data_IF_952535853329
#
_entry.id   IF_952535853329
#
_cell.length_a   1.000
_cell.length_b   1.000
_cell.length_c   1.000
_cell.angle_alpha   90.00
_cell.angle_beta   90.00
_cell.angle_gamma   90.00
#
_symmetry.space_group_name_H-M   'P 1'
#
loop_
_entity.id
_entity.type
_entity.pdbx_description
1 polymer ?
#
# COMPACT_ATOMS: atom_id res chain seq x y z
N UNK A 1 -8.06 -67.10 16.57
CA UNK A 1 -7.58 -66.62 15.67
C UNK A 1 -8.31 -67.06 14.38
N UNK A 2 -8.20 -65.59 13.91
CA UNK A 2 -8.26 -65.48 12.65
C UNK A 2 -7.69 -63.93 12.90
N UNK A 3 -6.53 -63.25 11.40
CA UNK A 3 -5.98 -62.14 11.43
C UNK A 3 -6.87 -61.30 10.73
N UNK A 4 -7.84 -60.56 10.31
CA UNK A 4 -8.05 -60.16 8.65
C UNK A 4 -6.99 -58.19 8.88
N UNK A 5 -5.95 -58.71 8.24
CA UNK A 5 -5.12 -57.51 7.78
C UNK A 5 -5.77 -56.84 6.67
N UNK A 6 -5.53 -56.10 6.13
CA UNK A 6 -5.35 -54.87 5.01
C UNK A 6 -6.73 -54.53 4.36
N UNK A 7 -7.10 -53.37 4.25
CA UNK A 7 -8.02 -52.67 3.22
C UNK A 7 -7.70 -51.11 3.22
N UNK A 8 -6.89 -50.69 3.96
CA UNK A 8 -7.50 -48.72 4.28
C UNK A 8 -7.01 -48.80 2.46
N UNK A 9 -7.67 -48.30 1.93
CA UNK A 9 -7.31 -47.67 0.26
C UNK A 9 -6.72 -46.15 0.65
N UNK A 10 -5.78 -46.25 0.32
CA UNK A 10 -5.33 -44.94 -0.11
C UNK A 10 -6.13 -44.40 -0.83
N UNK A 11 -6.67 -42.78 -1.03
CA UNK A 11 -7.35 -42.82 -2.14
C UNK A 11 -5.78 -41.52 -2.52
N UNK A 12 -4.97 -42.45 -3.04
CA UNK A 12 -3.84 -41.70 -4.22
C UNK A 12 -4.66 -41.25 -5.07
N UNK A 13 -5.90 -40.45 -5.09
CA UNK A 13 -6.40 -39.85 -6.34
C UNK A 13 -5.64 -38.69 -6.58
N UNK A 14 -4.55 -39.06 -7.40
CA UNK A 14 -4.16 -37.86 -8.18
C UNK A 14 -5.16 -37.57 -9.48
N UNK A 15 -6.11 -36.62 -9.08
CA UNK A 15 -7.27 -36.42 -10.35
C UNK A 15 -6.48 -35.41 -11.12
N UNK A 16 -4.98 -35.19 -11.61
CA UNK A 16 -4.68 -34.62 -12.62
C UNK A 16 -3.79 -35.15 -13.45
N UNK A 17 -4.51 -36.08 -14.01
CA UNK A 17 -3.03 -36.68 -14.66
C UNK A 17 -3.77 -36.56 -16.12
N UNK A 18 -4.84 -35.74 -16.35
CA UNK A 18 -5.50 -35.85 -17.85
C UNK A 18 -6.09 -34.69 -18.34
N UNK A 19 -5.27 -33.65 -18.11
CA UNK A 19 -5.55 -32.34 -18.94
C UNK A 19 -4.95 -32.13 -20.24
N UNK A 20 -6.31 -31.67 -21.11
CA UNK A 20 -5.44 -31.73 -22.89
C UNK A 20 -4.97 -30.46 -22.68
N UNK A 21 -3.50 -30.14 -22.86
CA UNK A 21 -2.62 -29.22 -23.21
C UNK A 21 -2.66 -28.75 -24.22
N UNK A 22 -3.59 -27.31 -24.03
CA UNK A 22 -3.16 -26.67 -25.52
C UNK A 22 -2.32 -26.59 -26.09
N UNK A 23 -1.62 -27.47 -26.82
CA UNK A 23 -0.30 -27.10 -27.12
C UNK A 23 -0.73 -26.57 -28.50
N UNK A 24 0.48 -25.68 -28.97
CA UNK A 24 0.92 -24.91 -29.77
C UNK A 24 1.85 -24.14 -29.25
N UNK A 25 3.26 -24.88 -29.72
CA UNK A 25 4.59 -24.12 -29.47
C UNK A 25 5.01 -22.99 -30.53
N UNK A 26 5.15 -21.95 -30.46
CA UNK A 26 5.15 -20.68 -30.78
C UNK A 26 6.69 -21.04 -31.91
N UNK A 27 6.79 -20.61 -33.27
CA UNK A 27 7.68 -21.29 -34.12
C UNK A 27 8.35 -19.95 -33.80
N UNK A 28 9.27 -20.04 -32.97
CA UNK A 28 10.09 -18.73 -32.27
C UNK A 28 10.80 -18.20 -33.29
N UNK A 29 11.33 -19.37 -34.42
CA UNK A 29 11.68 -18.35 -36.03
C UNK A 29 11.26 -17.62 -37.04
N UNK A 30 9.89 -17.89 -36.96
CA UNK A 30 8.56 -17.61 -37.72
C UNK A 30 9.00 -15.79 -37.68
N UNK A 31 8.88 -14.85 -38.71
CA UNK A 31 9.42 -13.19 -38.80
C UNK A 31 8.04 -12.50 -38.13
N UNK A 32 6.86 -12.98 -38.17
CA UNK A 32 5.79 -12.29 -37.40
C UNK A 32 5.76 -12.91 -35.74
N UNK A 33 6.29 -14.03 -35.39
CA UNK A 33 6.57 -14.26 -34.22
C UNK A 33 7.81 -13.04 -33.08
N UNK A 34 9.17 -13.31 -34.45
CA UNK A 34 10.23 -12.43 -34.30
C UNK A 34 9.66 -10.66 -34.33
N UNK A 35 8.57 -10.18 -34.81
CA UNK A 35 8.00 -8.74 -34.81
C UNK A 35 7.46 -8.84 -33.67
N UNK A 36 6.54 -9.63 -33.29
CA UNK A 36 5.58 -9.85 -32.53
C UNK A 36 5.70 -9.06 -30.63
N UNK A 37 7.22 -10.06 -30.66
CA UNK A 37 7.76 -9.80 -29.65
C UNK A 37 8.69 -9.10 -29.63
N UNK A 38 9.62 -8.32 -30.63
CA UNK A 38 10.16 -6.99 -30.89
C UNK A 38 9.08 -6.10 -30.53
N UNK A 39 8.06 -5.78 -30.51
CA UNK A 39 6.90 -4.95 -29.86
C UNK A 39 6.26 -4.74 -28.74
N UNK A 40 6.86 -5.75 -27.91
CA UNK A 40 6.16 -6.29 -26.81
C UNK A 40 7.27 -6.33 -25.79
N UNK A 41 8.35 -6.51 -26.50
CA UNK A 41 10.03 -6.38 -26.08
C UNK A 41 9.78 -4.64 -25.44
N UNK A 42 9.96 -3.53 -26.45
CA UNK A 42 9.69 -2.27 -26.29
C UNK A 42 8.89 -2.17 -25.16
N UNK A 43 7.44 -2.30 -25.12
CA UNK A 43 6.32 -2.30 -24.39
C UNK A 43 6.85 -2.39 -22.88
N UNK A 44 7.29 -3.74 -22.41
CA UNK A 44 7.99 -4.26 -21.34
C UNK A 44 9.01 -3.34 -21.04
N UNK A 45 9.98 -2.90 -21.86
CA UNK A 45 11.16 -1.95 -21.30
C UNK A 45 10.77 -0.53 -21.03
N UNK A 46 10.12 0.04 -21.22
CA UNK A 46 8.91 1.32 -21.50
C UNK A 46 8.08 1.05 -20.19
N UNK A 47 7.29 -0.10 -19.64
CA UNK A 47 7.16 -0.25 -18.25
C UNK A 47 7.94 -0.61 -17.33
N UNK A 48 8.97 -0.87 -17.37
CA UNK A 48 10.27 -0.94 -16.46
C UNK A 48 10.73 0.12 -15.84
N UNK A 49 11.23 0.98 -17.04
CA UNK A 49 11.90 2.02 -16.76
C UNK A 49 10.61 3.16 -16.11
N UNK A 50 9.33 3.69 -16.38
CA UNK A 50 7.87 4.27 -15.55
C UNK A 50 8.15 3.85 -14.33
N UNK A 51 8.24 2.41 -13.74
CA UNK A 51 7.78 2.11 -12.94
C UNK A 51 9.21 1.93 -12.21
N UNK A 52 10.32 1.69 -12.58
CA UNK A 52 11.67 2.38 -11.96
C UNK A 52 11.54 3.70 -11.19
N UNK A 53 11.45 4.36 -12.13
CA UNK A 53 11.02 5.64 -11.58
C UNK A 53 10.05 6.31 -10.56
N UNK A 54 9.24 5.64 -10.38
CA UNK A 54 7.92 5.76 -9.93
C UNK A 54 8.48 4.77 -8.41
N UNK A 55 9.38 3.90 -8.30
CA UNK A 55 10.01 2.93 -6.84
C UNK A 55 10.83 3.80 -6.46
N UNK A 56 11.42 4.97 -6.85
CA UNK A 56 12.61 5.89 -6.41
C UNK A 56 12.01 6.78 -5.07
N UNK A 57 10.76 7.41 -5.38
CA UNK A 57 9.64 7.64 -4.75
C UNK A 57 10.17 9.43 -4.88
N UNK A 58 10.42 10.11 -3.55
CA UNK A 58 10.09 11.97 -3.83
C UNK A 58 11.69 11.97 -4.32
N UNK A 59 12.29 13.43 -4.94
CA UNK A 59 13.46 13.50 -5.17
C UNK A 59 14.06 13.14 -4.16
N UNK A 60 15.43 13.37 -4.71
CA UNK A 60 16.83 12.75 -3.81
C UNK A 60 17.42 13.91 -2.28
N UNK A 61 16.59 14.99 -2.32
CA UNK A 61 17.25 15.61 -1.34
C UNK A 61 15.64 15.64 -0.13
N UNK A 62 14.30 14.93 -0.74
CA UNK A 62 13.53 14.81 0.16
C UNK A 62 13.92 13.31 1.10
N UNK A 63 14.64 12.02 0.17
CA UNK A 63 14.79 11.08 0.42
C UNK A 63 16.23 11.36 1.54
N UNK A 64 16.85 11.88 1.15
CA UNK A 64 18.17 12.17 2.24
C UNK A 64 17.75 12.84 3.48
N UNK A 65 16.68 14.08 3.70
CA UNK A 65 15.97 14.66 4.87
C UNK A 65 15.78 13.46 5.48
N UNK A 66 14.59 12.57 5.05
CA UNK A 66 13.77 11.31 5.36
C UNK A 66 14.71 10.23 6.18
N UNK A 67 15.79 9.98 5.56
CA UNK A 67 16.61 9.05 5.89
C UNK A 67 17.82 9.82 7.22
N UNK A 68 18.14 10.61 7.35
CA UNK A 68 18.73 11.54 8.21
C UNK A 68 18.15 11.76 9.66
N UNK A 69 16.67 11.31 9.52
CA UNK A 69 15.66 11.33 10.45
C UNK A 69 16.16 9.72 11.29
N UNK A 70 16.73 8.94 10.77
CA UNK A 70 16.85 7.77 11.07
C UNK A 70 15.19 6.88 10.60
N UNK A 71 14.53 7.27 9.81
CA UNK A 71 13.23 6.60 9.04
C UNK A 71 13.76 5.88 8.14
N UNK A 72 12.98 4.52 7.91
CA UNK A 72 13.10 3.95 6.83
C UNK A 72 12.06 4.03 5.73
N UNK A 73 12.57 4.31 4.72
CA UNK A 73 11.83 4.54 3.49
C UNK A 73 10.50 3.83 3.13
N UNK A 74 9.74 4.00 2.65
CA UNK A 74 8.16 3.38 2.65
C UNK A 74 8.10 1.58 1.76
N UNK A 75 9.30 1.76 1.44
CA UNK A 75 9.36 -0.03 0.83
C UNK A 75 10.12 -0.74 1.72
N UNK A 76 11.38 -0.10 2.29
CA UNK A 76 12.05 -0.87 2.84
C UNK A 76 11.69 -0.78 4.24
N UNK A 77 10.27 -0.20 4.25
CA UNK A 77 9.63 -0.89 5.52
C UNK A 77 8.41 -2.23 4.96
N UNK A 78 8.18 -2.25 3.97
CA UNK A 78 7.23 -2.83 3.82
C UNK A 78 8.16 -3.85 3.78
N UNK A 79 9.12 -4.16 2.84
CA UNK A 79 10.03 -5.43 3.03
C UNK A 79 10.68 -5.85 4.35
N UNK A 80 10.54 -5.08 5.39
CA UNK A 80 10.89 -5.67 6.93
C UNK A 80 9.49 -6.13 7.81
N UNK A 81 8.27 -5.99 6.63
CA UNK A 81 6.79 -6.21 7.68
C UNK A 81 6.87 -7.27 7.24
N UNK A 82 7.19 -7.75 5.97
CA UNK A 82 6.44 -8.92 5.15
C UNK A 82 7.12 -10.00 5.50
N UNK A 83 6.89 -11.57 5.24
CA UNK A 83 7.91 -13.17 5.45
C UNK A 83 8.82 -12.91 4.85
N UNK A 84 10.02 -13.37 5.26
CA UNK A 84 11.22 -13.50 4.18
C UNK A 84 11.26 -14.55 3.55
N UNK A 85 11.42 -14.16 1.98
CA UNK A 85 11.13 -14.74 0.75
C UNK A 85 9.80 -14.88 0.18
N UNK A 86 8.44 -14.07 1.04
CA UNK A 86 7.59 -14.10 0.63
C UNK A 86 7.44 -12.70 -0.41
N UNK A 87 6.61 -13.30 -1.83
CA UNK A 87 6.31 -11.95 -2.95
C UNK A 87 5.35 -10.86 -2.25
N UNK A 88 5.79 -9.72 -2.46
CA UNK A 88 5.11 -8.39 -2.25
C UNK A 88 4.27 -8.06 -3.80
N UNK A 89 2.69 -8.32 -3.94
CA UNK A 89 1.97 -7.57 -4.62
C UNK A 89 1.42 -6.36 -4.72
N UNK A 90 2.51 -5.02 -4.90
CA UNK A 90 2.38 -4.06 -5.60
C UNK A 90 1.40 -3.63 -6.41
N UNK A 91 0.09 -2.78 -5.79
CA UNK A 91 -1.02 -2.14 -6.75
C UNK A 91 -0.75 -1.00 -6.80
N UNK A 92 -1.46 -0.79 -8.10
CA UNK A 92 -1.11 0.56 -8.95
C UNK A 92 0.02 1.31 -8.65
N UNK A 93 1.42 0.93 -8.88
CA UNK A 93 2.58 1.83 -8.81
C UNK A 93 3.12 2.98 -9.80
N UNK A 94 2.06 2.89 -11.06
CA UNK A 94 2.24 3.82 -11.83
C UNK A 94 1.14 5.27 -11.53
N UNK A 95 -0.02 5.03 -10.57
CA UNK A 95 -0.71 6.08 -9.76
C UNK A 95 -0.22 7.37 -9.71
N UNK A 96 -1.18 8.49 -10.51
CA UNK A 96 -0.51 9.55 -10.80
C UNK A 96 0.34 9.68 -11.66
N UNK A 97 1.04 8.81 -12.28
CA UNK A 97 1.61 8.93 -13.73
C UNK A 97 1.27 10.11 -14.69
N UNK A 98 2.03 10.79 -15.13
CA UNK A 98 1.86 12.07 -16.20
C UNK A 98 0.34 12.62 -15.39
N UNK A 99 0.12 13.07 -14.07
CA UNK A 99 -0.30 13.87 -13.34
C UNK A 99 0.34 14.67 -12.98
N UNK A 100 0.46 15.73 -12.18
CA UNK A 100 0.95 16.95 -11.12
C UNK A 100 1.88 17.12 -11.51
N UNK A 101 2.80 17.23 -12.99
CA UNK A 101 3.93 17.62 -13.23
C UNK A 101 4.94 16.63 -12.97
N UNK A 102 4.42 15.01 -12.85
CA UNK A 102 5.08 14.25 -12.43
C UNK A 102 5.32 14.22 -10.82
N UNK A 103 4.98 15.27 -10.08
CA UNK A 103 5.89 15.42 -8.97
C UNK A 103 5.11 14.15 -7.64
N UNK A 104 4.09 13.14 -8.10
CA UNK A 104 3.60 12.46 -7.13
C UNK A 104 3.57 10.97 -7.29
N UNK A 105 4.92 10.20 -7.59
CA UNK A 105 5.21 9.44 -7.95
C UNK A 105 4.18 8.18 -7.16
N UNK A 106 3.47 7.23 -7.69
CA UNK A 106 2.60 6.43 -7.08
C UNK A 106 1.68 6.96 -6.26
N UNK A 107 1.18 8.16 -6.70
CA UNK A 107 0.48 8.82 -5.64
C UNK A 107 1.04 9.14 -4.38
N UNK A 108 1.73 8.83 -3.88
CA UNK A 108 2.59 8.86 -3.08
C UNK A 108 2.13 8.48 -1.57
N UNK A 109 1.69 7.26 -1.93
CA UNK A 109 1.61 5.94 -0.83
C UNK A 109 1.63 4.86 -2.04
N UNK A 110 2.04 3.63 -1.47
CA UNK A 110 2.46 2.07 -1.57
C UNK A 110 1.13 1.50 -1.15
N UNK A 111 0.56 0.40 -1.69
CA UNK A 111 -0.38 -0.13 -1.40
C UNK A 111 -0.02 -1.44 -2.05
N UNK A 112 0.33 -2.60 -1.50
CA UNK A 112 0.30 -3.61 -1.80
C UNK A 112 -0.42 -4.92 -1.29
N UNK A 113 -0.38 -6.42 -1.75
CA UNK A 113 -0.64 -7.48 -0.63
C UNK A 113 0.26 -8.44 -0.29
N UNK A 114 1.29 -8.24 0.72
CA UNK A 114 1.95 -9.52 0.98
C UNK A 114 1.67 -10.27 2.34
N UNK A 115 2.51 -12.00 2.62
CA UNK A 115 2.48 -12.09 3.68
C UNK A 115 3.40 -11.70 5.19
N UNK A 116 2.17 -11.97 6.27
CA UNK A 116 3.18 -11.20 7.29
C UNK A 116 2.06 -12.30 8.28
N UNK A 117 3.41 -12.88 8.77
CA UNK A 117 2.89 -14.48 9.62
C UNK A 117 2.02 -15.15 9.22
N UNK A 118 2.47 -15.67 7.95
CA UNK A 118 2.05 -16.65 7.06
C UNK A 118 0.56 -16.34 6.73
N UNK A 119 -0.38 -14.73 6.72
CA UNK A 119 -1.57 -14.63 6.46
C UNK A 119 -0.88 -13.53 5.40
N UNK A 120 -2.18 -13.54 4.43
CA UNK A 120 -2.03 -12.50 3.24
C UNK A 120 -2.59 -11.13 3.70
N UNK A 121 -1.98 -9.99 3.63
CA UNK A 121 -2.56 -9.18 4.49
C UNK A 121 -2.18 -7.49 3.34
N UNK A 122 -3.60 -6.78 3.17
CA UNK A 122 -3.15 -5.60 2.47
C UNK A 122 -2.68 -4.58 3.18
N UNK A 123 -1.14 -4.03 2.72
CA UNK A 123 -0.63 -3.08 3.45
C UNK A 123 -0.69 -1.80 2.29
N UNK A 124 -0.96 -0.74 3.54
CA UNK A 124 -1.24 0.89 3.23
C UNK A 124 -0.37 1.60 3.98
N UNK A 125 0.42 2.48 2.64
CA UNK A 125 1.90 2.86 3.50
C UNK A 125 2.13 4.14 2.46
N UNK A 126 2.19 5.24 3.54
CA UNK A 126 2.74 6.69 3.04
C UNK A 126 4.33 6.97 2.61
N UNK A 127 4.32 7.38 1.50
CA UNK A 127 5.86 7.78 0.96
C UNK A 127 6.19 9.52 1.39
N UNK A 128 6.04 8.93 2.62
CA UNK A 128 6.70 10.94 3.50
C UNK A 128 7.77 11.45 2.53
N UNK A 129 8.62 10.94 1.27
CA UNK A 129 9.42 11.49 0.45
C UNK A 129 8.40 12.55 -0.55
N UNK A 130 7.60 11.57 -0.49
CA UNK A 130 6.40 12.13 -2.16
C UNK A 130 5.65 13.68 -1.34
N UNK A 131 5.90 14.82 -1.60
CA UNK A 131 5.08 15.91 -0.80
C UNK A 131 4.74 15.76 0.68
N UNK A 132 5.65 14.90 1.39
CA UNK A 132 5.78 14.94 2.65
C UNK A 132 4.34 13.90 2.85
N UNK A 133 4.08 13.31 1.77
CA UNK A 133 3.33 12.06 2.29
C UNK A 133 1.59 12.58 2.08
N UNK A 134 1.41 13.75 1.87
CA UNK A 134 0.34 14.39 1.84
C UNK A 134 -0.96 13.71 0.58
N UNK A 135 -1.68 13.63 0.83
CA UNK A 135 -2.57 13.00 0.12
C UNK A 135 -3.57 14.09 -0.98
N UNK A 136 -2.96 13.70 -2.30
CA UNK A 136 -3.68 14.21 -3.62
C UNK A 136 -5.14 13.21 -3.68
N UNK A 137 -6.10 14.01 -4.68
CA UNK A 137 -7.23 13.25 -4.78
C UNK A 137 -6.73 11.75 -5.55
N UNK A 138 -5.51 11.91 -6.40
CA UNK A 138 -5.21 10.05 -6.41
C UNK A 138 -4.65 9.42 -5.18
N UNK A 139 -4.25 9.65 -4.39
CA UNK A 139 -3.95 9.40 -3.25
C UNK A 139 -5.15 8.77 -2.55
N UNK A 140 -6.27 9.21 -2.56
CA UNK A 140 -7.21 9.27 -1.53
C UNK A 140 -8.41 7.66 -2.91
N UNK A 141 -7.73 7.80 -3.79
CA UNK A 141 -8.33 6.95 -4.54
C UNK A 141 -7.78 5.74 -4.41
N UNK A 142 -6.32 5.60 -4.41
CA UNK A 142 -5.18 4.57 -4.30
C UNK A 142 -5.67 3.83 -2.68
N UNK A 143 -5.71 4.77 -1.74
CA UNK A 143 -6.04 4.12 -0.59
C UNK A 143 -7.14 3.28 -0.68
N UNK A 144 -8.55 4.02 -1.01
CA UNK A 144 -10.20 3.52 -1.22
C UNK A 144 -10.02 2.09 -1.77
N UNK A 145 -9.24 2.13 -2.86
CA UNK A 145 -9.30 1.11 -4.18
C UNK A 145 -8.30 -0.26 -3.61
N UNK A 146 -7.15 0.08 -2.95
CA UNK A 146 -6.94 -1.10 -1.33
C UNK A 146 -7.75 -1.31 -0.12
N UNK A 147 -8.70 -0.58 -0.07
CA UNK A 147 -9.43 -1.15 1.26
C UNK A 147 -10.44 -1.95 0.11
N UNK A 148 -11.00 -1.45 -0.35
CA UNK A 148 -12.10 -2.00 -1.54
C UNK A 148 -11.50 -3.43 -1.88
N UNK A 149 -10.33 -3.65 -2.32
CA UNK A 149 -9.81 -4.84 -2.41
C UNK A 149 -9.32 -5.67 -1.10
N UNK A 150 -8.97 -5.29 0.11
CA UNK A 150 -8.80 -6.16 1.51
C UNK A 150 -10.63 -6.33 1.94
N UNK A 151 -11.67 -5.21 1.82
CA UNK A 151 -12.67 -5.82 1.90
C UNK A 151 -13.52 -7.29 1.16
N UNK A 152 -13.43 -7.43 -0.14
CA UNK A 152 -13.37 -8.31 -1.49
C UNK A 152 -12.80 -9.46 -0.67
N UNK A 153 -11.26 -8.98 -0.43
CA UNK A 153 -10.68 -10.63 -0.44
C UNK A 153 -10.40 -10.55 1.02
N UNK A 154 -11.18 -10.10 1.62
CA UNK A 154 -10.87 -10.08 3.76
C UNK A 154 -9.61 -10.25 3.72
N UNK A 155 -8.56 -9.51 3.66
CA UNK A 155 -7.62 -9.17 3.94
C UNK A 155 -7.33 -8.15 4.77
N UNK A 156 -6.84 -8.72 6.13
CA UNK A 156 -6.41 -7.38 7.24
C UNK A 156 -5.76 -6.48 6.69
N UNK A 157 -6.01 -5.57 7.13
CA UNK A 157 -5.39 -4.01 6.59
C UNK A 157 -4.08 -3.66 7.54
N UNK A 158 -3.38 -3.66 7.63
CA UNK A 158 -1.88 -3.01 8.01
C UNK A 158 -1.63 -1.65 7.65
N UNK A 159 -1.58 -0.67 8.34
CA UNK A 159 -1.58 0.95 7.72
C UNK A 159 -0.37 1.30 8.39
N UNK A 160 0.67 1.80 7.52
CA UNK A 160 1.99 2.75 7.80
C UNK A 160 2.07 3.62 7.70
N UNK A 161 1.67 4.76 8.54
CA UNK A 161 0.71 5.70 8.64
C UNK A 161 2.39 7.16 8.87
N UNK A 162 2.43 7.80 7.74
CA UNK A 162 3.74 8.76 7.74
C UNK A 162 2.92 10.00 6.59
N UNK A 163 2.18 10.69 6.91
CA UNK A 163 1.41 11.84 6.23
C UNK A 163 1.57 12.67 6.78
N UNK A 164 1.66 13.90 5.89
CA UNK A 164 1.52 15.46 6.89
C UNK A 164 0.10 15.92 6.26
N UNK A 165 -1.08 14.93 5.98
CA UNK A 165 -2.36 15.38 5.87
C UNK A 165 -3.12 15.38 4.40
N UNK A 166 -3.61 16.43 3.98
CA UNK A 166 -4.46 16.89 3.07
C UNK A 166 -3.48 17.83 1.95
N UNK A 167 -4.14 17.66 0.92
CA UNK A 167 -3.32 18.31 -0.08
C UNK A 167 -4.19 19.70 -0.44
N UNK A 168 -4.02 20.55 0.67
CA UNK A 168 -4.60 22.03 0.73
C UNK A 168 -5.19 22.70 -0.68
N UNK A 169 -4.16 23.03 -1.58
CA UNK A 169 -5.02 23.32 -3.35
C UNK A 169 -6.21 22.56 -3.62
N UNK A 170 -6.07 21.29 -3.83
CA UNK A 170 -6.68 20.65 -3.88
C UNK A 170 -7.64 19.64 -2.82
N UNK A 171 -8.15 20.42 -1.79
CA UNK A 171 -9.00 20.28 -1.39
C UNK A 171 -10.55 20.30 -1.42
N UNK A 172 -10.93 20.39 -1.93
CA UNK A 172 -12.21 20.21 -2.60
C UNK A 172 -12.29 18.98 -3.25
N UNK A 173 -11.12 18.33 -3.92
CA UNK A 173 -11.37 16.98 -4.53
C UNK A 173 -10.77 15.97 -3.71
N UNK A 174 -10.45 16.67 -2.61
CA UNK A 174 -10.06 15.35 -0.97
C UNK A 174 -10.70 15.25 -0.36
N UNK A 175 -11.79 15.87 0.47
CA UNK A 175 -12.32 15.86 1.40
C UNK A 175 -13.80 15.37 1.43
N UNK A 176 -14.81 16.62 0.73
CA UNK A 176 -16.38 16.93 0.94
C UNK A 176 -17.02 15.75 0.04
N UNK A 177 -16.64 15.10 -0.73
CA UNK A 177 -17.66 13.68 -1.49
C UNK A 177 -17.67 12.46 -0.81
N UNK A 178 -18.76 11.86 -1.26
CA UNK A 178 -18.79 10.16 -0.68
C UNK A 178 -17.30 9.58 -0.68
N UNK A 179 -16.43 9.61 -1.95
CA UNK A 179 -15.30 8.87 -2.19
C UNK A 179 -14.33 9.48 -1.68
N UNK A 180 -14.61 10.28 -1.42
CA UNK A 180 -13.17 11.56 -0.70
C UNK A 180 -12.50 11.01 1.01
N UNK A 181 -11.65 11.82 1.54
CA UNK A 181 -10.97 11.13 2.34
C UNK A 181 -11.48 10.59 3.81
N UNK A 182 -12.74 11.09 4.12
CA UNK A 182 -13.77 10.45 5.09
C UNK A 182 -13.98 8.98 4.90
N UNK A 183 -14.12 8.79 3.75
CA UNK A 183 -14.42 7.38 3.43
C UNK A 183 -13.47 6.46 3.89
N UNK A 184 -12.58 6.60 4.27
CA UNK A 184 -11.33 5.56 4.74
C UNK A 184 -11.49 5.26 5.79
N UNK A 185 -12.08 6.14 6.59
CA UNK A 185 -12.72 5.55 8.19
C UNK A 185 -14.03 5.01 8.05
N UNK A 186 -15.21 5.48 7.33
CA UNK A 186 -16.23 4.54 7.06
C UNK A 186 -15.78 3.08 6.83
N UNK A 187 -14.56 3.17 5.38
CA UNK A 187 -14.45 1.56 5.22
C UNK A 187 -14.09 0.79 6.57
N UNK A 188 -12.40 2.01 7.17
CA UNK A 188 -12.40 0.71 8.28
C UNK A 188 -12.84 0.30 9.49
N UNK A 189 -14.41 1.20 9.82
CA UNK A 189 -15.20 0.50 10.71
C UNK A 189 -16.14 -0.13 10.74
N UNK A 190 -16.53 -0.37 9.52
CA UNK A 190 -17.28 -1.64 8.58
C UNK A 190 -16.39 -2.83 8.32
N UNK A 191 -15.28 -2.80 8.36
CA UNK A 191 -14.49 -3.67 7.62
C UNK A 191 -13.81 -4.11 9.12
N UNK A 192 -13.68 -3.26 10.24
CA UNK A 192 -13.82 -3.86 11.84
C UNK A 192 -14.84 -4.99 12.21
N UNK A 193 -16.18 -3.93 11.81
CA UNK A 193 -17.23 -4.64 12.49
C UNK A 193 -17.38 -6.20 11.60
N UNK A 194 -17.06 -6.19 10.29
CA UNK A 194 -17.09 -7.61 9.79
C UNK A 194 -15.82 -8.58 9.83
N UNK A 195 -15.24 -8.20 11.13
CA UNK A 195 -14.10 -8.68 11.63
C UNK A 195 -12.93 -9.21 10.56
N UNK A 196 -12.72 -8.41 9.71
CA UNK A 196 -11.59 -7.56 8.96
C UNK A 196 -10.64 -7.13 9.67
N UNK A 197 -9.40 -6.97 10.47
CA UNK A 197 -9.03 -6.66 11.86
C UNK A 197 -7.90 -5.24 10.82
N UNK A 198 -7.89 -4.08 11.59
CA UNK A 198 -7.82 -2.49 11.31
C UNK A 198 -6.38 -2.62 12.57
N UNK A 199 -5.22 -2.91 11.42
CA UNK A 199 -4.12 -2.28 12.35
C UNK A 199 -3.28 -1.15 11.99
N UNK A 200 -2.77 0.06 12.27
CA UNK A 200 -2.20 1.28 12.34
C UNK A 200 -0.68 0.84 13.04
N UNK A 201 0.17 1.75 12.10
CA UNK A 201 1.76 1.87 12.41
C UNK A 201 2.04 3.40 12.60
N UNK A 202 1.72 4.35 13.45
CA UNK A 202 2.32 5.60 13.32
C UNK A 202 3.75 5.76 13.37
N UNK A 203 4.66 6.18 11.58
CA UNK A 203 5.92 5.87 11.54
C UNK A 203 6.62 7.29 11.48
N UNK A 204 5.65 8.81 11.74
CA UNK A 204 6.09 10.14 11.55
C UNK A 204 4.38 10.64 11.78
N UNK A 205 4.55 11.98 10.95
CA UNK A 205 3.17 12.90 11.56
C UNK A 205 2.05 12.03 10.90
N UNK A 206 1.10 12.69 11.82
CA UNK A 206 -0.56 12.06 11.57
C UNK A 206 -1.48 12.89 11.84
N UNK A 207 -1.46 14.06 11.01
CA UNK A 207 -2.11 15.15 11.34
C UNK A 207 -3.93 15.55 10.87
N UNK A 208 -4.84 16.23 11.91
CA UNK A 208 -5.98 16.47 11.11
C UNK A 208 -6.97 14.71 11.11
N UNK A 209 -7.43 15.26 9.87
CA UNK A 209 -8.06 13.77 8.77
C UNK A 209 -7.12 12.72 9.61
N UNK A 210 -5.98 12.46 9.14
CA UNK A 210 -5.27 11.29 9.09
C UNK A 210 -4.78 10.79 10.58
N UNK A 211 -5.63 11.90 11.54
CA UNK A 211 -5.54 11.08 12.95
C UNK A 211 -6.60 10.05 13.03
N UNK A 212 -7.63 9.63 12.29
CA UNK A 212 -8.71 8.93 12.73
C UNK A 212 -8.38 7.29 11.77
N UNK A 213 -6.86 7.82 11.04
CA UNK A 213 -6.52 6.06 11.06
C UNK A 213 -5.84 5.34 11.63
N UNK A 214 -4.82 6.32 12.78
CA UNK A 214 -4.86 5.09 13.76
C UNK A 214 -6.16 5.24 15.28
N UNK A 215 -6.56 6.27 15.30
CA UNK A 215 -8.08 5.92 16.29
C UNK A 215 -9.04 5.21 15.89
N UNK A 216 -9.22 4.88 14.50
CA UNK A 216 -9.84 3.73 14.23
C UNK A 216 -9.34 2.54 13.59
N UNK A 217 -8.71 2.15 14.24
CA UNK A 217 -7.71 0.86 14.04
C UNK A 217 -8.41 0.47 15.49
N UNK A 218 -8.52 -1.07 14.94
CA UNK A 218 -8.39 -2.10 16.45
C UNK A 218 -7.12 -1.86 17.31
N UNK A 219 -5.99 -2.68 16.74
CA UNK A 219 -4.87 -2.05 17.34
C UNK A 219 -3.84 -1.01 16.68
N UNK A 220 -3.39 0.14 17.69
CA UNK A 220 -2.53 1.33 17.30
C UNK A 220 -0.88 1.14 17.59
N UNK A 221 -0.29 1.16 16.91
CA UNK A 221 1.53 1.29 17.30
C UNK A 221 2.07 2.72 16.65
N UNK A 222 2.44 3.07 17.97
CA UNK A 222 3.52 4.40 17.69
C UNK A 222 4.68 4.43 18.10
N UNK A 223 5.74 5.16 17.02
CA UNK A 223 7.09 4.83 17.13
C UNK A 223 7.09 6.10 18.20
N UNK A 224 7.94 5.74 19.41
CA UNK A 224 8.25 6.81 20.65
C UNK A 224 9.36 7.84 19.93
N UNK A 225 9.24 8.80 20.26
CA UNK A 225 9.90 9.66 19.60
C UNK A 225 10.53 10.48 18.13
N UNK A 226 9.05 9.87 17.50
CA UNK A 226 8.48 9.76 15.83
C UNK A 226 7.53 10.08 15.68
N UNK A 227 6.26 9.15 16.30
CA UNK A 227 5.52 8.92 15.71
C UNK A 227 4.31 10.09 16.71
N UNK A 228 3.43 11.30 16.31
CA UNK A 228 2.74 12.20 16.61
C UNK A 228 1.14 11.92 16.05
N UNK A 229 0.02 12.11 16.73
CA UNK A 229 -1.07 12.27 16.40
C UNK A 229 -1.81 13.23 16.86
N UNK A 230 -2.23 13.79 16.68
CA UNK A 230 -3.20 15.41 16.62
C UNK A 230 -4.25 15.66 15.80
N UNK A 231 -5.44 15.74 16.35
CA UNK A 231 -6.13 16.76 15.10
C UNK A 231 -5.96 17.96 15.01
N UNK A 232 -5.39 18.94 15.39
CA UNK A 232 -4.63 20.52 15.28
C UNK A 232 -3.30 19.89 15.41
N UNK A 233 -2.39 20.37 14.94
CA UNK A 233 -0.85 20.50 14.95
C UNK A 233 -0.09 21.80 16.13
N UNK A 234 0.71 21.82 16.26
CA UNK A 234 0.79 23.17 16.98
C UNK A 234 1.10 24.36 15.87
N UNK A 235 1.26 24.83 14.82
CA UNK A 235 0.55 25.80 13.77
C UNK A 235 -0.77 26.24 13.96
N UNK A 236 -1.84 25.57 14.32
CA UNK A 236 -3.11 25.45 14.16
C UNK A 236 -3.57 25.76 16.03
N UNK A 237 -2.99 25.19 16.10
CA UNK A 237 -3.23 25.36 17.89
C UNK A 237 -2.61 26.85 17.97
N UNK A 238 -1.56 27.18 18.03
CA UNK A 238 -1.25 29.00 17.74
C UNK A 238 -2.30 29.57 17.15
N UNK A 239 -2.62 29.30 16.17
CA UNK A 239 -3.36 29.96 14.96
C UNK A 239 -5.50 29.86 16.28
N UNK A 240 -5.61 28.75 16.33
CA UNK A 240 -7.17 28.86 17.38
C UNK A 240 -6.93 29.50 18.80
N UNK A 241 -5.83 29.27 19.80
CA UNK A 241 -5.86 29.51 20.96
C UNK A 241 -4.41 30.65 20.94
N UNK A 242 -3.65 31.19 20.22
CA UNK A 242 -2.48 31.73 21.24
C UNK A 242 -1.74 30.80 21.64
N UNK A 243 -1.62 29.49 21.73
CA UNK A 243 -1.14 28.63 22.78
C UNK A 243 0.01 28.36 21.97
N UNK A 244 1.48 28.26 22.88
CA UNK A 244 2.55 27.85 22.22
C UNK A 244 3.07 26.34 22.57
N UNK A 245 3.03 25.35 21.48
CA UNK A 245 3.19 24.36 22.27
C UNK A 245 4.21 23.18 21.26
N UNK A 246 5.07 22.66 21.62
CA UNK A 246 6.14 21.94 20.90
C UNK A 246 5.86 20.60 20.62
N UNK A 247 6.35 20.05 19.57
CA UNK A 247 6.10 18.07 19.35
C UNK A 247 7.51 17.63 20.42
N UNK A 248 6.84 16.88 20.84
CA UNK A 248 7.89 15.74 21.98
C UNK A 248 8.30 14.92 20.54
N UNK A 249 9.76 15.37 20.03
CA UNK A 249 10.43 14.67 19.19
C UNK A 249 11.55 14.01 19.83
#
# INVERSE_FOLDING_TARGET
>A
MLKLVRGIRRLNQCRHNHATVIGSEPNRTDPFYQENKGKMDELVEELRQKTGDAIKGGPEEAVKRHTARGKLLVRDRINRLVDEGSDVLELSTLAAADMYKGQVPSAGIVTAIGKVHGRDCMIVANDATVKGGTYFPMTVKKHLRAQAIAQECRLPCIYLVDSGGAHLPDQADVFPDREHFGRIFYNQANMSAEGIPQISVVMGSCTAGGAYIPSMSDESIIIKNQGTIFLAGPPLVKAGTGETVLLKN
#
